data_IF_398747784304
#
_entry.id   IF_398747784304
#
_cell.length_a   1.000
_cell.length_b   1.000
_cell.length_c   1.000
_cell.angle_alpha   90.00
_cell.angle_beta   90.00
_cell.angle_gamma   90.00
#
_symmetry.space_group_name_H-M   'P 1'
#
loop_
_entity.id
_entity.type
_entity.pdbx_description
1 polymer ?
#
# COMPACT_ATOMS: atom_id res chain seq x y z
N UNK A 1 2.98 -12.73 -1.46
CA UNK A 1 3.44 -11.07 -0.92
C UNK A 1 3.21 -11.53 0.20
N UNK A 2 3.68 -11.57 1.48
CA UNK A 2 2.77 -11.16 2.73
C UNK A 2 3.35 -9.65 3.25
N UNK A 3 2.39 -8.10 3.47
CA UNK A 3 2.70 -7.23 3.63
C UNK A 3 2.15 -6.59 5.20
N UNK A 4 2.34 -5.85 5.64
CA UNK A 4 2.20 -5.28 7.06
C UNK A 4 1.22 -4.21 7.02
N UNK A 5 0.12 -4.50 7.71
CA UNK A 5 -0.94 -3.30 7.54
C UNK A 5 -1.02 -2.99 9.09
N UNK A 6 -0.24 -3.05 10.03
CA UNK A 6 -0.59 -2.75 11.26
C UNK A 6 -1.31 -3.85 12.00
N UNK A 7 -1.55 -3.57 13.34
CA UNK A 7 -2.29 -5.09 14.04
C UNK A 7 -3.70 -5.03 14.27
N UNK A 8 -3.86 -3.39 14.61
CA UNK A 8 -4.84 -3.11 15.51
C UNK A 8 -5.77 -1.59 13.55
N UNK A 9 -5.33 -1.83 13.04
CA UNK A 9 -5.83 -0.71 12.06
C UNK A 9 -5.92 0.45 12.54
N UNK A 10 -5.23 1.46 13.01
CA UNK A 10 -5.46 2.82 13.82
C UNK A 10 -6.15 3.58 13.02
N UNK A 11 -6.95 4.60 12.37
CA UNK A 11 -7.23 5.41 11.78
C UNK A 11 -7.89 6.45 12.44
N UNK A 12 -7.71 7.44 12.12
CA UNK A 12 -7.76 8.91 12.88
C UNK A 12 -9.48 8.66 13.25
N UNK A 13 -10.17 9.19 14.43
CA UNK A 13 -11.40 9.34 14.49
C UNK A 13 -12.95 9.62 13.96
N UNK A 14 -12.24 10.76 13.44
CA UNK A 14 -12.66 11.00 11.97
C UNK A 14 -13.23 10.31 11.02
N UNK A 15 -12.41 9.70 10.65
CA UNK A 15 -12.49 8.38 9.62
C UNK A 15 -13.43 7.50 10.07
N UNK A 16 -13.26 6.81 11.26
CA UNK A 16 -14.21 5.76 11.85
C UNK A 16 -15.46 6.05 12.91
N UNK A 17 -15.68 7.23 12.85
CA UNK A 17 -16.58 7.78 14.34
C UNK A 17 -16.27 7.49 15.58
N UNK A 18 -14.77 6.80 15.87
CA UNK A 18 -14.84 6.76 17.13
C UNK A 18 -14.64 7.95 18.14
N UNK A 19 -15.17 7.82 18.88
CA UNK A 19 -15.05 8.79 20.09
C UNK A 19 -14.82 8.47 21.42
N UNK A 20 -15.08 7.53 21.28
CA UNK A 20 -15.03 6.46 23.06
C UNK A 20 -13.65 5.91 23.58
N UNK A 21 -13.34 5.57 24.67
CA UNK A 21 -12.69 5.41 25.28
C UNK A 21 -12.32 4.04 25.49
N UNK A 22 -11.62 3.19 25.07
CA UNK A 22 -10.44 3.09 25.08
C UNK A 22 -10.15 3.62 23.76
N UNK A 23 -9.03 4.53 23.55
CA UNK A 23 -9.19 5.43 22.31
C UNK A 23 -7.85 4.03 21.30
N UNK A 24 -8.68 4.10 20.18
CA UNK A 24 -7.68 3.13 19.39
C UNK A 24 -7.38 4.16 18.13
N UNK A 25 -7.99 5.26 17.96
CA UNK A 25 -7.68 5.76 16.75
C UNK A 25 -6.12 6.74 16.95
N UNK A 26 -5.28 7.21 16.02
CA UNK A 26 -4.61 7.62 15.32
C UNK A 26 -4.12 8.77 16.37
N UNK A 27 -5.10 9.29 16.75
CA UNK A 27 -4.81 10.66 17.99
C UNK A 27 -4.37 10.22 19.45
N UNK A 28 -4.97 8.96 19.75
CA UNK A 28 -4.02 8.72 21.00
C UNK A 28 -3.03 7.42 20.55
N UNK A 29 -1.87 7.28 19.15
CA UNK A 29 -0.97 6.88 19.13
C UNK A 29 0.05 7.70 19.28
N UNK A 30 1.40 7.53 19.50
CA UNK A 30 2.31 8.32 19.44
C UNK A 30 3.20 7.69 17.98
N UNK A 31 3.65 8.19 17.53
CA UNK A 31 4.90 7.89 16.66
C UNK A 31 5.55 5.96 17.02
N UNK A 32 6.16 6.53 18.55
CA UNK A 32 6.61 4.93 18.90
C UNK A 32 5.62 3.97 19.74
N UNK A 33 4.87 4.34 19.68
CA UNK A 33 3.25 3.20 19.79
C UNK A 33 3.10 2.43 18.44
N UNK A 34 2.72 3.35 17.12
CA UNK A 34 2.96 2.78 15.41
C UNK A 34 4.20 2.27 15.64
N UNK A 35 5.19 2.46 15.74
CA UNK A 35 6.25 1.68 15.61
C UNK A 35 6.16 0.38 16.15
N UNK A 36 6.08 0.18 17.28
CA UNK A 36 5.96 -1.00 18.30
C UNK A 36 5.13 -1.65 17.46
N UNK A 37 3.40 -1.10 17.28
CA UNK A 37 2.74 -2.36 16.61
C UNK A 37 3.60 -2.91 15.34
N UNK A 38 4.09 -1.88 14.68
CA UNK A 38 4.29 -2.33 13.21
C UNK A 38 5.29 -3.56 13.37
N UNK A 39 5.92 -3.25 14.89
CA UNK A 39 7.16 -4.55 14.78
C UNK A 39 6.84 -5.33 15.18
N UNK A 40 5.95 -5.78 16.25
CA UNK A 40 4.86 -6.54 16.64
C UNK A 40 4.36 -7.25 14.94
N UNK A 41 3.85 -6.72 14.55
CA UNK A 41 3.13 -7.08 13.48
C UNK A 41 4.21 -8.09 12.54
N UNK A 42 5.45 -7.49 12.25
CA UNK A 42 6.62 -7.40 11.36
C UNK A 42 6.81 -9.15 12.24
N UNK A 43 6.93 -9.32 13.19
CA UNK A 43 7.40 -10.75 14.39
C UNK A 43 6.45 -12.09 13.96
N UNK A 44 4.82 -11.24 14.10
CA UNK A 44 3.94 -12.39 13.85
C UNK A 44 3.96 -12.80 11.69
N UNK A 45 4.26 -12.09 11.61
CA UNK A 45 4.44 -12.14 9.85
C UNK A 45 5.74 -13.42 9.60
N UNK A 46 6.88 -12.97 10.80
CA UNK A 46 8.06 -13.52 10.79
C UNK A 46 7.47 -15.10 10.82
N UNK A 47 6.68 -15.28 11.79
CA UNK A 47 6.32 -16.48 12.10
C UNK A 47 5.95 -17.49 11.27
N UNK A 48 5.21 -16.91 9.94
CA UNK A 48 4.35 -17.13 9.00
C UNK A 48 5.25 -17.38 7.57
N UNK A 49 6.15 -16.84 7.17
CA UNK A 49 7.38 -16.52 6.35
C UNK A 49 8.48 -16.45 6.16
N UNK A 50 9.06 -16.31 7.46
CA UNK A 50 10.23 -16.07 7.82
C UNK A 50 10.97 -15.38 7.11
N UNK A 51 10.48 -14.08 7.34
CA UNK A 51 11.12 -12.56 6.70
C UNK A 51 11.21 -11.76 7.69
N UNK A 52 11.89 -10.84 8.11
CA UNK A 52 12.23 -9.99 8.80
C UNK A 52 11.78 -8.82 8.82
N UNK A 53 11.48 -8.31 7.10
CA UNK A 53 11.30 -6.77 6.69
C UNK A 53 9.81 -7.41 6.04
N UNK A 54 8.79 -6.57 6.13
CA UNK A 54 7.52 -6.38 4.94
C UNK A 54 7.68 -5.27 4.78
N UNK A 55 7.00 -4.91 3.24
CA UNK A 55 6.52 -3.72 2.66
C UNK A 55 4.85 -3.32 3.74
N UNK A 56 4.82 -1.93 4.18
CA UNK A 56 3.93 -1.72 5.00
C UNK A 56 2.47 -0.85 4.36
N UNK A 57 1.67 -1.14 4.74
CA UNK A 57 0.74 -0.56 3.98
C UNK A 57 -0.05 0.47 5.02
N UNK A 58 -0.12 1.79 4.75
CA UNK A 58 -0.95 2.67 5.75
C UNK A 58 -2.32 2.60 5.98
N UNK A 59 -3.06 1.97 7.47
CA UNK A 59 -3.98 1.93 7.71
C UNK A 59 -4.83 3.52 7.10
N UNK A 60 -5.96 3.46 6.57
CA UNK A 60 -6.84 4.21 5.83
C UNK A 60 -5.91 5.78 5.00
N UNK A 61 -4.98 5.35 4.36
CA UNK A 61 -3.75 6.19 4.52
C UNK A 61 -3.19 7.36 5.02
N UNK A 62 -3.53 6.89 6.43
CA UNK A 62 -2.87 8.48 6.95
C UNK A 62 -1.51 7.85 7.66
N UNK A 63 -0.54 8.38 7.77
CA UNK A 63 0.50 8.32 8.79
C UNK A 63 0.77 9.88 9.74
N UNK A 64 0.09 10.14 9.95
CA UNK A 64 0.02 11.11 11.02
C UNK A 64 -0.35 9.91 12.45
N UNK A 65 0.12 9.94 13.43
CA UNK A 65 0.01 9.37 15.11
C UNK A 65 0.18 10.35 15.88
N UNK A 66 -0.42 11.32 17.19
CA UNK A 66 -0.78 12.00 18.08
C UNK A 66 -0.32 13.39 17.59
N UNK A 67 -0.69 13.26 16.25
CA UNK A 67 -0.26 14.98 15.59
C UNK A 67 1.13 14.61 14.71
N UNK A 68 1.88 13.73 14.81
CA UNK A 68 3.56 13.64 13.98
C UNK A 68 3.31 12.90 13.23
N UNK A 69 4.07 13.35 11.74
CA UNK A 69 4.28 11.83 10.89
C UNK A 69 5.12 10.73 11.37
N UNK A 70 4.62 9.74 11.18
CA UNK A 70 5.74 8.43 11.68
C UNK A 70 6.41 7.80 10.27
N UNK A 71 5.93 8.28 9.27
CA UNK A 71 6.40 7.89 8.21
C UNK A 71 8.11 7.72 7.74
N UNK A 72 8.67 9.05 7.96
CA UNK A 72 10.14 9.10 8.06
C UNK A 72 10.71 8.10 9.00
N UNK A 73 10.11 8.29 10.44
CA UNK A 73 10.83 6.93 11.64
C UNK A 73 10.33 5.46 10.93
N UNK A 74 9.28 5.62 10.36
CA UNK A 74 9.01 4.22 10.10
C UNK A 74 10.27 3.55 9.00
N UNK A 75 10.59 4.27 8.14
CA UNK A 75 11.65 3.57 7.42
C UNK A 75 13.09 3.81 7.77
N UNK A 76 13.43 5.27 8.76
CA UNK A 76 14.39 4.99 9.66
C UNK A 76 14.75 3.80 10.17
N UNK A 77 13.53 3.00 10.96
CA UNK A 77 13.64 2.04 11.82
C UNK A 77 14.11 0.88 11.43
N UNK A 78 13.94 0.40 10.11
CA UNK A 78 14.40 -0.49 9.22
C UNK A 78 13.02 -1.42 9.57
N UNK A 79 12.35 -1.14 10.24
CA UNK A 79 10.99 -2.13 10.36
C UNK A 79 10.21 -2.55 8.70
N UNK A 80 10.65 -1.33 7.77
CA UNK A 80 9.79 -1.92 6.22
C UNK A 80 10.87 -0.52 5.76
N UNK A 81 10.91 -1.45 4.27
CA UNK A 81 11.72 -0.38 3.24
C UNK A 81 10.58 0.60 2.02
N UNK A 82 9.71 -0.03 2.19
CA UNK A 82 8.40 0.48 1.31
C UNK A 82 7.42 0.88 1.78
N UNK A 83 6.76 2.48 2.23
CA UNK A 83 5.21 1.71 2.45
C UNK A 83 4.52 2.69 1.43
N UNK A 84 3.12 2.35 1.14
CA UNK A 84 2.31 2.55 0.17
C UNK A 84 1.08 3.14 0.97
N UNK A 85 0.18 4.52 0.44
CA UNK A 85 -0.80 5.05 1.53
C UNK A 85 -0.68 6.73 0.45
N UNK A 86 0.17 6.54 -0.78
CA UNK A 86 0.50 8.01 -1.35
C UNK A 86 -1.28 8.73 -1.99
N UNK A 87 -1.38 9.34 -2.35
CA UNK A 87 -2.43 9.83 -3.61
C UNK A 87 -2.06 9.01 -4.97
N UNK A 88 -3.03 8.99 -5.91
CA UNK A 88 -3.04 8.59 -7.05
C UNK A 88 -1.80 8.84 -8.00
N UNK A 89 -1.26 8.06 -8.61
CA UNK A 89 0.06 8.78 -9.11
C UNK A 89 0.75 7.52 -9.92
N UNK A 90 1.34 7.99 -11.12
CA UNK A 90 1.80 7.01 -11.99
C UNK A 90 3.65 7.36 -11.51
N UNK A 91 4.41 6.28 -10.84
CA UNK A 91 5.77 6.29 -10.58
C UNK A 91 6.48 6.52 -12.30
N UNK A 92 7.39 7.41 -12.28
CA UNK A 92 8.49 7.49 -13.80
C UNK A 92 9.51 8.51 -13.70
N UNK A 93 9.72 8.65 -12.18
CA UNK A 93 10.57 8.72 -11.91
C UNK A 93 11.17 8.07 -9.88
N UNK A 94 12.61 7.20 -10.29
CA UNK A 94 12.51 6.23 -8.63
C UNK A 94 13.53 7.19 -8.01
N UNK A 95 14.37 8.25 -8.35
CA UNK A 95 15.16 9.11 -8.15
C UNK A 95 14.71 9.87 -6.81
N UNK A 96 13.53 10.52 -7.27
CA UNK A 96 12.63 11.34 -6.79
C UNK A 96 11.49 10.72 -5.98
N UNK A 97 11.25 9.18 -5.73
CA UNK A 97 10.33 8.70 -5.02
C UNK A 97 10.60 8.73 -3.47
N UNK A 98 9.26 9.00 -3.33
CA UNK A 98 9.25 9.13 -1.77
C UNK A 98 8.74 7.82 -1.51
N UNK A 99 9.54 6.69 -0.74
CA UNK A 99 9.28 5.06 -0.29
C UNK A 99 8.61 5.41 0.85
N UNK A 100 8.92 6.58 1.94
CA UNK A 100 7.62 6.36 2.73
C UNK A 100 6.76 6.57 2.97
N UNK A 101 5.66 7.04 1.19
CA UNK A 101 4.24 7.42 0.94
C UNK A 101 4.31 6.68 -0.22
N UNK A 102 4.10 6.10 -1.07
CA UNK A 102 4.22 5.26 -2.42
C UNK A 102 2.84 5.64 -2.87
N UNK A 103 3.20 6.25 -3.99
CA UNK A 103 1.68 6.44 -4.75
C UNK A 103 0.49 5.00 -5.18
N UNK A 104 -0.51 5.18 -5.39
CA UNK A 104 -1.58 3.71 -5.70
C UNK A 104 -2.60 4.03 -5.88
N UNK A 105 -3.01 3.45 -6.92
CA UNK A 105 -4.57 3.95 -6.66
C UNK A 105 -5.74 2.73 -6.33
N UNK A 106 -6.40 3.27 -5.44
CA UNK A 106 -7.34 2.58 -5.14
C UNK A 106 -8.58 2.07 -5.19
N UNK A 107 -8.72 0.74 -6.11
CA UNK A 107 -9.87 -0.05 -6.16
C UNK A 107 -10.80 0.18 -5.79
N UNK A 108 -12.10 0.70 -5.88
CA UNK A 108 -13.53 1.06 -5.29
C UNK A 108 -14.26 0.78 -6.05
N UNK A 109 -15.46 0.53 -4.99
CA UNK A 109 -16.81 0.22 -5.23
C UNK A 109 -17.57 0.69 -6.89
N UNK A 110 -17.81 0.17 -7.69
CA UNK A 110 -18.06 0.57 -8.95
C UNK A 110 -16.76 0.76 -10.27
N UNK A 111 -15.67 0.62 -9.65
CA UNK A 111 -14.89 1.07 -10.82
C UNK A 111 -14.34 0.06 -11.42
N UNK A 112 -14.69 0.43 -12.98
CA UNK A 112 -14.80 -0.51 -14.31
C UNK A 112 -13.63 -0.57 -14.68
N UNK A 113 -13.20 -2.02 -15.49
CA UNK A 113 -12.49 -2.44 -15.76
C UNK A 113 -11.34 -1.34 -17.20
N UNK A 114 -12.34 -0.71 -17.57
CA UNK A 114 -11.52 -0.01 -18.62
C UNK A 114 -10.97 1.01 -17.74
N UNK A 115 -11.10 1.65 -16.88
CA UNK A 115 -10.90 2.67 -16.15
C UNK A 115 -9.21 2.31 -15.22
N UNK A 116 -9.28 0.35 -14.88
CA UNK A 116 -8.28 0.16 -14.13
C UNK A 116 -7.23 -0.05 -15.22
N UNK A 117 -7.30 -0.18 -16.76
CA UNK A 117 -6.77 -0.89 -17.48
C UNK A 117 -6.26 0.87 -18.40
N UNK A 118 -7.34 1.87 -18.08
CA UNK A 118 -6.39 3.32 -18.54
C UNK A 118 -5.64 3.70 -17.87
N UNK A 119 -5.49 3.17 -16.66
CA UNK A 119 -4.26 3.56 -15.43
C UNK A 119 -3.21 2.95 -16.10
N UNK A 120 -3.07 1.65 -16.01
CA UNK A 120 -2.25 0.48 -16.51
C UNK A 120 -1.08 1.27 -18.12
N UNK A 121 -2.68 1.59 -19.21
CA UNK A 121 -1.71 2.21 -19.81
C UNK A 121 -0.99 3.50 -19.93
N UNK A 122 -2.03 4.11 -18.86
CA UNK A 122 -1.11 5.70 -18.76
C UNK A 122 0.15 5.41 -18.21
N UNK A 123 0.41 4.52 -17.25
CA UNK A 123 2.11 3.56 -16.65
C UNK A 123 2.70 3.21 -17.91
N UNK A 124 2.19 3.14 -19.05
CA UNK A 124 2.74 2.16 -20.16
C UNK A 124 3.28 3.38 -20.61
N UNK A 125 2.16 4.55 -21.33
CA UNK A 125 2.98 5.83 -21.97
C UNK A 125 3.81 6.31 -21.70
N UNK A 126 3.78 6.18 -19.84
CA UNK A 126 5.17 7.28 -19.30
C UNK A 126 6.45 6.59 -19.08
N UNK A 127 5.85 5.37 -19.27
CA UNK A 127 7.27 4.03 -18.86
C UNK A 127 7.39 4.30 -17.81
N UNK A 128 6.40 4.24 -16.84
CA UNK A 128 6.33 4.27 -15.23
C UNK A 128 6.00 2.43 -14.75
N UNK A 129 5.50 2.66 -13.39
CA UNK A 129 5.05 2.17 -12.41
C UNK A 129 3.46 1.88 -11.92
N UNK A 130 2.91 1.62 -12.19
CA UNK A 130 1.28 1.79 -11.90
C UNK A 130 1.29 0.32 -10.34
N UNK A 131 0.75 0.70 -9.84
CA UNK A 131 0.23 0.14 -8.21
C UNK A 131 -0.94 0.21 -7.77
N UNK A 132 -2.15 -0.75 -7.90
CA UNK A 132 -3.27 -1.03 -7.93
C UNK A 132 -3.71 -1.66 -6.70
N UNK A 133 -4.61 -0.96 -5.49
CA UNK A 133 -4.59 -1.69 -4.60
C UNK A 133 -6.64 -2.31 -4.43
N UNK A 134 -6.69 -3.18 -4.41
CA UNK A 134 -8.09 -4.09 -4.26
C UNK A 134 -7.80 -4.27 -2.29
N UNK A 135 -9.43 -3.99 -1.85
CA UNK A 135 -10.37 -4.25 -0.56
C UNK A 135 -10.69 -5.90 -0.78
N UNK A 136 -11.27 -6.28 -1.61
CA UNK A 136 -12.31 -7.43 -1.87
C UNK A 136 -12.37 -7.32 -3.70
N UNK A 137 -12.53 -8.51 -4.14
CA UNK A 137 -13.06 -8.82 -5.27
C UNK A 137 -14.18 -9.58 -5.30
N UNK A 138 -15.19 -9.53 -5.81
CA UNK A 138 -16.39 -10.24 -6.30
C UNK A 138 -17.75 -10.11 -4.94
N UNK A 139 -17.31 -9.34 -4.02
CA UNK A 139 -17.76 -9.08 -2.58
C UNK A 139 -16.71 -8.51 -1.24
N UNK A 140 -17.82 -8.22 -0.04
CA UNK A 140 -17.33 -7.50 1.21
C UNK A 140 -16.46 -5.77 0.96
N UNK A 141 -16.00 -5.27 1.73
CA UNK A 141 -16.06 -3.68 1.77
C UNK A 141 -15.22 -3.08 0.52
N UNK A 142 -15.77 -2.16 -0.35
CA UNK A 142 -15.10 -1.35 -0.94
C UNK A 142 -14.55 -2.35 -2.46
N UNK A 143 -15.74 -3.58 -2.13
CA UNK A 143 -15.66 -4.50 -3.75
C UNK A 143 -15.20 -4.14 -4.84
N UNK A 144 -14.34 -4.68 -6.50
CA UNK A 144 -14.53 -4.40 -7.15
C UNK A 144 -14.87 -5.67 -8.01
N UNK A 145 -16.14 -5.47 -8.99
CA UNK A 145 -16.95 -6.83 -9.29
C UNK A 145 -16.02 -8.01 -9.96
N UNK A 146 -15.99 -9.09 -9.86
CA UNK A 146 -14.83 -10.31 -10.36
C UNK A 146 -15.02 -10.13 -11.54
N UNK A 147 -15.73 -9.85 -12.97
CA UNK A 147 -16.11 -9.86 -13.99
C UNK A 147 -14.81 -8.48 -14.60
N UNK A 148 -14.96 -7.59 -13.61
CA UNK A 148 -14.33 -5.85 -14.20
C UNK A 148 -12.64 -6.35 -13.39
N UNK A 149 -12.27 -7.20 -12.28
CA UNK A 149 -10.99 -7.51 -12.19
C UNK A 149 -10.68 -8.97 -12.99
N UNK A 150 -11.55 -9.59 -13.28
CA UNK A 150 -11.23 -10.63 -14.82
C UNK A 150 -10.42 -9.86 -15.94
N UNK A 151 -11.33 -8.86 -16.39
CA UNK A 151 -10.94 -8.19 -17.45
C UNK A 151 -9.52 -7.58 -17.28
N UNK A 152 -9.25 -6.71 -16.24
CA UNK A 152 -8.05 -6.08 -16.35
C UNK A 152 -7.03 -7.60 -16.07
N UNK A 153 -7.17 -8.35 -15.68
CA UNK A 153 -5.77 -9.53 -15.35
C UNK A 153 -6.00 -10.32 -17.43
N UNK A 154 -7.06 -10.32 -17.78
CA UNK A 154 -7.26 -11.12 -19.22
C UNK A 154 -6.07 -9.74 -20.15
N UNK A 155 -6.24 -8.25 -19.54
CA UNK A 155 -5.54 -7.27 -20.27
C UNK A 155 -4.03 -7.43 -20.41
N UNK A 156 -3.77 -7.37 -18.80
CA UNK A 156 -2.45 -7.91 -18.66
C UNK A 156 -2.04 -9.45 -19.13
N UNK A 157 -2.73 -10.51 -19.26
CA UNK A 157 -1.98 -11.53 -19.52
C UNK A 157 -1.86 -11.45 -20.77
N UNK A 158 -2.26 -10.74 -21.78
CA UNK A 158 -2.50 -10.07 -23.25
C UNK A 158 -1.09 -9.15 -23.61
N UNK A 159 -0.20 -8.82 -22.68
CA UNK A 159 0.47 -7.90 -22.86
C UNK A 159 1.79 -8.25 -22.56
N UNK A 160 2.54 -8.93 -23.42
CA UNK A 160 4.15 -9.26 -22.60
C UNK A 160 5.38 -8.11 -22.70
N UNK A 161 4.89 -6.58 -22.79
CA UNK A 161 5.74 -5.77 -22.45
C UNK A 161 5.18 -5.07 -21.52
N UNK A 162 3.97 -5.55 -20.00
CA UNK A 162 4.03 -5.62 -19.15
C UNK A 162 5.04 -6.24 -18.26
N UNK A 163 5.44 -5.97 -17.06
CA UNK A 163 5.91 -6.36 -15.99
C UNK A 163 5.00 -6.50 -14.92
N UNK A 164 4.13 -7.86 -14.53
CA UNK A 164 3.72 -7.37 -13.64
C UNK A 164 3.86 -8.46 -11.96
N UNK A 165 4.34 -7.84 -11.47
CA UNK A 165 5.15 -8.18 -9.94
C UNK A 165 4.41 -8.04 -8.48
N UNK A 166 4.92 -8.72 -7.40
CA UNK A 166 4.20 -8.15 -6.24
C UNK A 166 4.73 -6.92 -5.92
N UNK A 167 4.58 -6.14 -4.87
CA UNK A 167 4.90 -4.65 -4.99
C UNK A 167 6.15 -4.48 -4.41
N UNK A 168 6.65 -5.59 -3.49
CA UNK A 168 8.20 -5.45 -3.00
C UNK A 168 8.89 -6.21 -4.28
N UNK A 169 8.60 -6.86 -5.15
CA UNK A 169 9.49 -7.46 -5.74
C UNK A 169 9.79 -6.14 -7.31
N UNK A 170 9.09 -5.71 -7.41
CA UNK A 170 8.95 -4.78 -8.60
C UNK A 170 9.54 -3.21 -7.89
N UNK A 171 9.44 -2.73 -6.74
CA UNK A 171 10.20 -2.02 -6.12
C UNK A 171 11.50 -2.03 -5.83
N UNK A 172 11.81 -3.22 -5.36
CA UNK A 172 13.41 -3.77 -4.87
C UNK A 172 14.11 -4.07 -6.59
N UNK A 173 13.70 -4.49 -7.60
CA UNK A 173 14.39 -4.48 -9.09
C UNK A 173 14.44 -3.22 -9.59
N UNK A 174 13.58 -1.76 -9.49
CA UNK A 174 13.84 -0.91 -9.69
C UNK A 174 14.64 0.31 -8.88
N UNK A 175 15.02 -0.10 -7.59
CA UNK A 175 15.57 0.34 -6.97
C UNK A 175 17.17 -0.30 -6.91
N UNK A 176 17.45 -1.85 -7.38
CA UNK A 176 18.79 -2.47 -7.29
C UNK A 176 19.66 -2.04 -8.55
N UNK A 177 18.73 -1.88 -9.75
CA UNK A 177 19.33 -1.64 -11.22
C UNK A 177 20.18 -0.46 -10.97
N UNK A 178 20.12 0.18 -10.17
CA UNK A 178 21.01 1.67 -10.05
C UNK A 178 22.28 1.50 -9.78
N UNK A 179 22.84 0.23 -9.40
CA UNK A 179 24.26 0.41 -8.97
C UNK A 179 25.33 -0.16 -10.46
#
# INVERSE_FOLDING_TARGET
ELGNHSMFHPCLSQTTGQTTKPCHSLECYSVKDMLIEIGMMNNFLYAIDGKKEHAYAYPCSQCVAGGEDYSKPLLASGLSRFARGGDRGIITNTDSLNYAMIPTLPAHTGISADSLIAYVQEAVEKGGLAIIVFHGVGGDYLTVEADEHKKLLDFLASRPDIWVGTFSEVLNAITTGKN
#
